data_IF_316395113412
#
_entry.id   IF_316395113412
#
_cell.length_a   1.000
_cell.length_b   1.000
_cell.length_c   1.000
_cell.angle_alpha   90.00
_cell.angle_beta   90.00
_cell.angle_gamma   90.00
#
_symmetry.space_group_name_H-M   'P 1'
#
loop_
_entity.id
_entity.type
_entity.pdbx_description
1 polymer ?
#
# COMPACT_ATOMS: atom_id res chain seq x y z
N UNK A 1 11.84 23.03 -5.02
CA UNK A 1 11.63 21.84 -5.69
C UNK A 1 10.10 21.22 -4.95
N UNK A 2 9.29 20.59 -5.84
CA UNK A 2 8.15 20.02 -5.42
C UNK A 2 8.20 18.82 -5.53
N UNK A 3 8.17 18.51 -3.87
CA UNK A 3 8.55 16.90 -3.80
C UNK A 3 7.07 16.25 -4.53
N UNK A 4 7.00 15.09 -5.42
CA UNK A 4 6.37 14.70 -5.53
C UNK A 4 5.70 13.59 -4.34
N UNK A 5 4.23 13.61 -4.09
CA UNK A 5 3.41 13.00 -3.44
C UNK A 5 3.93 11.38 -3.09
N UNK A 6 4.59 10.95 -3.67
CA UNK A 6 5.08 9.49 -3.50
C UNK A 6 6.42 9.13 -3.41
N UNK A 7 6.86 10.25 -3.13
CA UNK A 7 8.54 10.27 -2.74
C UNK A 7 9.30 9.86 -1.54
N UNK A 8 9.73 9.15 -1.31
CA UNK A 8 10.51 8.02 0.21
C UNK A 8 11.00 9.32 0.68
N UNK A 9 11.41 10.59 0.19
CA UNK A 9 11.77 11.63 0.92
C UNK A 9 10.95 12.68 1.82
N UNK A 10 9.26 11.92 1.93
CA UNK A 10 8.76 12.63 3.53
C UNK A 10 8.60 12.07 4.18
N UNK A 11 9.10 11.16 4.48
CA UNK A 11 9.32 10.61 6.32
C UNK A 11 10.36 11.14 6.67
N UNK A 12 11.10 12.09 6.03
CA UNK A 12 12.45 12.54 6.91
C UNK A 12 11.35 14.15 7.87
N UNK A 13 10.45 14.35 7.64
CA UNK A 13 9.18 14.44 8.60
C UNK A 13 9.69 14.22 10.02
N UNK A 14 9.79 12.98 9.99
CA UNK A 14 10.37 12.23 11.26
C UNK A 14 11.61 11.81 11.28
N UNK A 15 11.94 12.87 11.38
CA UNK A 15 13.92 12.66 11.32
C UNK A 15 14.39 12.16 12.53
N UNK A 16 13.74 12.77 13.65
CA UNK A 16 13.70 11.89 14.92
C UNK A 16 13.78 10.56 15.33
N UNK A 17 13.07 10.14 14.84
CA UNK A 17 12.87 8.51 14.47
C UNK A 17 13.43 7.80 13.88
N UNK A 18 13.51 8.49 12.78
CA UNK A 18 14.82 7.85 11.61
C UNK A 18 15.91 7.58 12.39
N UNK A 19 16.90 9.01 12.88
CA UNK A 19 18.01 9.20 13.69
C UNK A 19 17.73 7.83 14.73
N UNK A 20 17.04 8.33 15.86
CA UNK A 20 16.49 6.58 17.10
C UNK A 20 16.64 5.46 15.76
N UNK A 21 16.27 5.14 15.11
CA UNK A 21 15.96 3.74 14.00
C UNK A 21 17.81 3.78 13.89
N UNK A 22 18.51 4.54 12.94
CA UNK A 22 19.70 4.32 12.67
C UNK A 22 20.80 4.01 13.42
N UNK A 23 20.42 4.62 15.12
CA UNK A 23 21.49 3.99 16.51
C UNK A 23 20.73 3.01 17.37
N UNK A 24 19.99 1.82 16.51
CA UNK A 24 19.65 1.04 16.98
C UNK A 24 18.20 0.79 17.85
N UNK A 25 17.57 1.94 17.87
CA UNK A 25 16.76 2.38 18.79
C UNK A 25 15.59 1.60 18.10
N UNK A 26 13.89 1.71 18.98
CA UNK A 26 13.06 0.92 18.49
C UNK A 26 11.51 1.36 18.60
N UNK A 27 11.48 2.92 18.04
CA UNK A 27 10.57 3.72 18.16
C UNK A 27 8.87 3.19 18.03
N UNK A 28 8.02 3.72 18.17
CA UNK A 28 7.00 3.51 17.79
C UNK A 28 6.42 3.54 15.89
N UNK A 29 5.73 3.46 15.54
CA UNK A 29 5.90 3.37 14.13
C UNK A 29 5.22 4.53 13.95
N UNK A 30 5.43 5.06 12.66
CA UNK A 30 4.81 6.43 11.87
C UNK A 30 3.90 5.96 11.24
N UNK A 31 4.03 5.12 10.21
CA UNK A 31 3.29 4.22 9.33
C UNK A 31 1.98 2.70 9.90
N UNK A 32 1.28 3.23 10.27
CA UNK A 32 -0.03 1.86 10.81
C UNK A 32 -0.65 1.33 9.21
N UNK A 33 -0.76 0.07 9.28
CA UNK A 33 -1.44 -0.59 8.34
C UNK A 33 -2.29 -1.76 8.79
N UNK A 34 -3.62 -1.68 8.55
CA UNK A 34 -4.46 -2.81 8.76
C UNK A 34 -5.10 -3.50 7.36
N UNK A 35 -5.21 -4.57 7.80
CA UNK A 35 -6.17 -5.49 6.71
C UNK A 35 -7.30 -6.25 7.31
N UNK A 36 -8.44 -5.24 7.00
CA UNK A 36 -9.61 -5.06 7.62
C UNK A 36 -10.31 -6.65 7.59
N UNK A 37 -10.14 -6.96 6.05
CA UNK A 37 -10.64 -8.49 5.37
C UNK A 37 -9.38 -9.31 4.56
N UNK A 38 -8.93 -10.53 4.85
CA UNK A 38 -8.45 -11.36 3.58
C UNK A 38 -9.44 -11.78 2.61
N UNK A 39 -10.64 -11.89 2.74
CA UNK A 39 -11.61 -11.81 1.53
C UNK A 39 -11.91 -11.07 0.82
N UNK A 40 -12.14 -11.35 -0.86
CA UNK A 40 -11.75 -10.59 -1.79
C UNK A 40 -13.24 -10.27 -2.61
N UNK A 41 -13.86 -9.69 -3.35
CA UNK A 41 -14.74 -9.91 -4.44
C UNK A 41 -13.93 -9.81 -5.84
N UNK A 42 -13.20 -9.50 -6.04
CA UNK A 42 -12.41 -9.33 -7.07
C UNK A 42 -10.73 -10.64 -7.15
N UNK A 43 -10.53 -11.22 -8.00
CA UNK A 43 -9.33 -12.25 -8.60
C UNK A 43 -8.16 -11.80 -9.50
N UNK A 44 -7.75 -10.27 -8.91
CA UNK A 44 -6.98 -9.98 -9.87
C UNK A 44 -5.77 -10.73 -10.16
N UNK A 45 -4.94 -10.47 -11.55
CA UNK A 45 -3.96 -11.76 -12.03
C UNK A 45 -2.83 -11.35 -11.83
N UNK A 46 -2.38 -9.85 -11.23
CA UNK A 46 -1.39 -9.77 -10.76
C UNK A 46 -1.38 -9.64 -8.86
N UNK A 47 -2.37 -10.04 -8.24
CA UNK A 47 -2.51 -10.08 -6.65
C UNK A 47 -1.42 -10.74 -6.01
N UNK A 48 -0.96 -10.00 -5.24
CA UNK A 48 0.44 -10.81 -4.90
C UNK A 48 0.03 -11.52 -3.66
N UNK A 49 -1.47 -11.65 -3.14
CA UNK A 49 -1.80 -12.47 -1.98
C UNK A 49 -2.29 -13.90 -2.60
N UNK A 50 -2.62 -13.64 -3.91
CA UNK A 50 -2.91 -14.97 -4.51
C UNK A 50 -1.86 -15.55 -5.00
N UNK A 51 -0.90 -14.83 -5.44
CA UNK A 51 0.50 -15.66 -6.10
C UNK A 51 1.22 -16.47 -5.40
N UNK A 52 1.34 -15.94 -4.00
CA UNK A 52 1.71 -16.35 -2.82
C UNK A 52 1.61 -17.46 -1.69
N UNK A 53 0.04 -18.01 -2.13
CA UNK A 53 -1.07 -18.66 -1.58
C UNK A 53 -1.70 -18.15 -0.23
N UNK A 54 -1.03 -16.77 0.19
CA UNK A 54 -1.84 -16.27 1.37
C UNK A 54 -3.27 -16.41 1.70
N UNK A 55 -3.85 -16.19 0.56
CA UNK A 55 -5.43 -15.48 0.30
C UNK A 55 -6.11 -17.10 0.34
N UNK A 56 -7.16 -16.93 0.97
CA UNK A 56 -8.41 -17.98 0.70
C UNK A 56 -8.74 -19.56 0.46
N UNK A 57 -7.70 -19.71 1.61
CA UNK A 57 -8.12 -20.93 1.94
C UNK A 57 -8.99 -20.78 3.97
N UNK A 58 -8.76 -19.65 4.15
CA UNK A 58 -9.41 -19.25 5.23
C UNK A 58 -9.79 -17.92 5.37
N UNK A 59 -11.18 -17.89 4.56
CA UNK A 59 -11.94 -16.44 4.66
C UNK A 59 -11.51 -16.28 6.54
N UNK A 60 -11.30 -14.46 6.50
CA UNK A 60 -11.37 -14.20 7.95
C UNK A 60 -11.60 -12.56 7.68
N UNK A 61 -12.18 -12.31 8.61
CA UNK A 61 -12.69 -10.81 8.96
C UNK A 61 -11.92 -10.67 10.19
N UNK A 62 -11.73 -9.21 10.40
CA UNK A 62 -10.63 -8.82 11.76
C UNK A 62 -11.91 -7.90 12.78
N UNK A 63 -12.02 -8.50 13.77
CA UNK A 63 -13.17 -8.49 14.48
C UNK A 63 -13.01 -7.05 14.90
N UNK A 64 -14.23 -6.59 15.41
CA UNK A 64 -14.58 -5.28 15.16
C UNK A 64 -13.54 -4.81 16.58
N UNK A 65 -13.69 -5.18 17.56
CA UNK A 65 -13.06 -4.89 18.74
C UNK A 65 -11.41 -4.60 18.74
N UNK A 66 -10.70 -5.45 17.84
CA UNK A 66 -9.21 -5.48 17.28
C UNK A 66 -9.28 -4.48 16.68
N UNK A 67 -9.89 -3.84 15.46
CA UNK A 67 -10.07 -2.78 14.44
C UNK A 67 -10.42 -1.56 15.32
N UNK A 68 -11.10 -1.36 16.01
CA UNK A 68 -10.80 0.08 16.64
C UNK A 68 -9.73 -0.03 17.38
N UNK A 69 -9.39 -0.97 18.27
CA UNK A 69 -8.11 -0.92 19.38
C UNK A 69 -7.02 -0.56 18.61
N UNK A 70 -6.91 -0.73 17.69
CA UNK A 70 -5.38 -1.07 16.63
C UNK A 70 -5.44 0.53 16.50
N UNK A 71 -6.35 1.03 15.92
CA UNK A 71 -7.02 2.84 15.40
C UNK A 71 -6.46 3.60 16.78
N UNK A 72 -7.15 2.88 18.31
CA UNK A 72 -6.66 3.64 19.39
C UNK A 72 -5.20 3.91 20.02
N UNK A 73 -4.48 2.68 19.63
CA UNK A 73 -2.99 2.97 19.62
C UNK A 73 -2.46 3.26 18.86
N UNK A 74 -2.97 3.37 17.77
CA UNK A 74 -1.72 4.39 16.88
C UNK A 74 -2.05 5.94 17.35
N UNK A 75 -3.22 6.07 17.39
CA UNK A 75 -3.65 7.55 18.03
C UNK A 75 -2.80 8.01 19.23
N UNK A 76 -2.44 6.84 20.16
CA UNK A 76 -2.12 6.76 21.48
C UNK A 76 -0.49 6.91 21.22
N UNK A 77 -0.28 6.57 20.10
CA UNK A 77 1.51 6.29 20.18
C UNK A 77 1.96 6.74 18.99
N UNK A 78 1.82 8.06 18.81
CA UNK A 78 2.07 9.14 17.60
C UNK A 78 1.63 8.69 16.45
N UNK A 79 0.80 7.36 15.49
CA UNK A 79 0.65 7.25 14.76
C UNK A 79 0.71 8.19 13.75
N UNK A 80 1.42 8.55 12.61
CA UNK A 80 0.62 9.55 11.86
C UNK A 80 -0.38 9.16 10.63
N UNK A 81 -0.36 8.18 10.40
CA UNK A 81 -1.63 7.98 9.32
C UNK A 81 -1.67 5.91 9.66
N UNK A 82 -2.99 5.53 9.66
CA UNK A 82 -3.28 4.42 9.37
C UNK A 82 -4.22 4.43 7.71
N UNK A 83 -3.03 3.37 6.96
CA UNK A 83 -3.55 2.97 5.96
C UNK A 83 -4.23 1.61 6.08
N UNK A 84 -5.61 1.33 5.33
CA UNK A 84 -6.84 0.17 5.22
C UNK A 84 -6.46 0.38 3.67
N UNK A 85 -6.26 -1.11 3.99
CA UNK A 85 -5.68 -1.79 2.67
C UNK A 85 -5.82 -3.62 2.81
N UNK A 86 -4.82 -4.33 1.77
CA UNK A 86 -5.25 -5.23 2.27
C UNK A 86 -4.61 -7.06 1.66
N UNK A 87 -5.05 -7.52 2.22
CA UNK A 87 -4.52 -9.38 1.60
C UNK A 87 -6.43 -9.02 0.75
N UNK A 88 -7.07 -8.67 1.36
CA UNK A 88 -8.28 -8.83 0.80
C UNK A 88 -8.85 -7.02 0.43
N UNK A 89 -10.93 -7.22 0.41
CA UNK A 89 -10.97 -6.03 0.08
C UNK A 89 -11.69 -5.43 1.35
N UNK A 90 -11.10 -3.98 2.00
CA UNK A 90 -11.37 -3.50 3.40
C UNK A 90 -12.55 -3.69 3.41
N UNK A 91 -13.53 -2.71 2.45
CA UNK A 91 -14.85 -2.69 2.57
C UNK A 91 -15.66 -4.55 3.09
N UNK A 92 -15.45 -5.15 2.61
CA UNK A 92 -16.05 -6.39 3.33
C UNK A 92 -16.25 -6.43 4.56
N UNK A 93 -15.05 -6.02 5.58
CA UNK A 93 -15.65 -5.67 6.75
C UNK A 93 -16.12 -4.68 7.27
N UNK A 94 -17.18 -4.72 7.35
CA UNK A 94 -19.05 -3.65 7.99
C UNK A 94 -18.33 -2.90 9.05
N UNK A 95 -17.22 -3.09 9.65
CA UNK A 95 -16.68 -2.16 10.79
C UNK A 95 -15.70 -1.21 10.62
N UNK A 96 -15.38 -0.98 9.20
CA UNK A 96 -13.98 -0.54 8.75
C UNK A 96 -14.53 1.70 8.43
N UNK A 97 -15.64 1.50 8.20
CA UNK A 97 -16.43 3.06 8.32
C UNK A 97 -16.26 3.42 9.58
N UNK A 98 -16.52 2.26 10.75
CA UNK A 98 -16.58 2.97 12.45
C UNK A 98 -15.19 3.20 12.25
N UNK A 99 -14.73 2.24 12.04
CA UNK A 99 -12.71 2.76 12.20
C UNK A 99 -12.32 3.60 11.77
N UNK A 100 -12.83 4.51 10.53
CA UNK A 100 -12.42 5.33 9.38
C UNK A 100 -12.93 6.96 10.22
N UNK A 101 -13.97 6.04 10.89
CA UNK A 101 -14.68 7.60 11.56
C UNK A 101 -14.00 7.89 12.96
N UNK A 102 -13.42 6.93 13.94
CA UNK A 102 -12.50 6.74 14.98
C UNK A 102 -11.26 7.60 14.42
N UNK A 103 -10.72 7.52 13.33
CA UNK A 103 -9.49 7.16 13.10
C UNK A 103 -9.36 8.74 13.44
N UNK A 104 -10.43 9.53 12.56
CA UNK A 104 -10.46 11.21 12.06
C UNK A 104 -11.04 11.88 13.48
N UNK A 105 -11.52 10.96 13.97
CA UNK A 105 -12.53 11.53 15.72
C UNK A 105 -10.87 11.91 16.44
N UNK A 106 -9.82 10.92 16.63
CA UNK A 106 -8.92 11.36 17.45
C UNK A 106 -7.75 11.83 16.49
N UNK A 107 -7.66 12.56 15.25
CA UNK A 107 -6.88 13.13 14.85
C UNK A 107 -5.80 12.54 13.83
N UNK A 108 -5.98 11.19 13.65
CA UNK A 108 -5.17 10.44 12.56
C UNK A 108 -6.05 10.64 11.56
N UNK A 109 -4.72 10.45 10.06
CA UNK A 109 -5.30 10.69 8.94
C UNK A 109 -5.31 9.17 8.51
N UNK A 110 -5.95 8.96 7.77
CA UNK A 110 -6.77 7.55 7.11
C UNK A 110 -6.54 7.68 5.31
N UNK A 111 -6.00 6.50 5.14
CA UNK A 111 -5.59 6.04 4.19
C UNK A 111 -5.93 4.84 3.24
N UNK A 112 -6.80 4.88 2.23
CA UNK A 112 -7.72 3.56 1.81
C UNK A 112 -7.67 3.16 0.30
N UNK A 113 -7.05 1.66 0.70
CA UNK A 113 -7.17 1.09 -0.90
C UNK A 113 -7.99 0.50 -1.36
N UNK A 114 -8.87 0.42 -2.50
CA UNK A 114 -10.21 -0.16 -2.04
C UNK A 114 -10.22 -0.53 -3.93
N UNK A 115 -11.20 -1.75 -4.07
CA UNK A 115 -11.71 -2.03 -5.66
C UNK A 115 -13.06 -1.16 -6.04
N UNK A 116 -13.11 -0.45 -4.78
CA UNK A 116 -14.47 0.66 -5.34
C UNK A 116 -15.59 -0.17 -5.53
N UNK A 117 -16.29 -1.55 -5.29
CA UNK A 117 -17.24 -2.01 -5.51
C UNK A 117 -18.73 -1.93 -4.60
N UNK A 118 -17.80 -1.14 -3.10
CA UNK A 118 -18.56 -1.46 -2.10
C UNK A 118 -18.70 0.13 -1.70
N UNK A 119 -18.00 1.15 -2.56
CA UNK A 119 -17.47 2.44 -2.41
C UNK A 119 -18.61 2.69 -1.92
N UNK A 120 -18.92 3.89 -1.17
CA UNK A 120 -19.99 4.89 -1.02
C UNK A 120 -19.51 5.96 -0.34
N UNK A 121 -20.62 7.35 -0.33
CA UNK A 121 -20.12 8.55 -0.67
C UNK A 121 -20.01 8.80 1.12
N UNK A 122 -19.99 8.15 2.02
CA UNK A 122 -19.63 8.57 3.56
C UNK A 122 -18.67 7.56 3.29
N UNK A 123 -17.92 6.51 2.92
CA UNK A 123 -16.43 6.12 3.06
C UNK A 123 -15.59 7.27 2.63
N UNK A 124 -15.79 7.92 1.30
CA UNK A 124 -15.27 9.04 0.79
C UNK A 124 -15.34 10.31 1.61
N UNK A 125 -16.28 10.46 2.25
CA UNK A 125 -16.03 11.68 3.39
C UNK A 125 -15.44 11.26 4.56
N UNK A 126 -14.77 9.90 4.88
CA UNK A 126 -13.93 9.36 5.64
C UNK A 126 -13.03 9.33 5.73
N UNK A 127 -11.98 9.69 4.44
CA UNK A 127 -10.90 8.85 3.87
C UNK A 127 -10.18 10.13 3.77
N UNK A 128 -9.11 10.63 3.81
CA UNK A 128 -8.00 11.52 3.51
C UNK A 128 -7.26 11.51 2.08
N UNK A 129 -6.87 10.46 2.02
CA UNK A 129 -6.45 9.77 0.92
C UNK A 129 -6.84 8.27 0.30
N UNK A 130 -7.77 8.74 -0.31
CA UNK A 130 -8.76 7.23 -1.21
C UNK A 130 -8.07 7.25 -2.60
N UNK A 131 -7.64 5.83 -2.59
CA UNK A 131 -6.92 5.08 -3.77
C UNK A 131 -8.03 4.14 -4.04
N UNK A 132 -8.40 3.81 -5.43
CA UNK A 132 -9.80 3.29 -5.93
C UNK A 132 -8.63 2.30 -6.89
N UNK A 133 -8.52 0.74 -6.48
CA UNK A 133 -8.20 -0.03 -7.54
C UNK A 133 -8.91 -0.59 -8.86
N UNK A 134 -9.11 0.47 -10.05
CA UNK A 134 -9.99 0.18 -10.84
C UNK A 134 -9.04 -0.71 -12.34
N UNK A 135 -7.32 -0.46 -11.93
CA UNK A 135 -6.77 -0.77 -12.98
C UNK A 135 -7.13 -0.95 -14.67
N UNK A 136 -8.04 -0.28 -15.15
CA UNK A 136 -8.40 -0.72 -16.51
C UNK A 136 -8.85 0.79 -17.07
N UNK A 137 -8.96 1.23 -18.77
CA UNK A 137 -10.17 2.60 -18.55
C UNK A 137 -11.09 2.00 -19.50
N UNK A 138 -11.32 0.38 -19.48
CA UNK A 138 -12.64 -0.04 -20.20
C UNK A 138 -13.02 -1.22 -19.44
N UNK A 139 -14.04 -1.61 -19.73
CA UNK A 139 -14.64 -2.39 -19.06
C UNK A 139 -13.94 -3.83 -19.27
N UNK A 140 -13.89 -4.25 -20.65
CA UNK A 140 -13.34 -5.36 -21.16
C UNK A 140 -11.73 -5.60 -20.85
N UNK A 141 -10.89 -4.49 -20.63
CA UNK A 141 -9.44 -4.87 -19.41
C UNK A 141 -9.97 -4.88 -18.21
N UNK A 142 -10.97 -4.52 -17.76
CA UNK A 142 -11.22 -4.32 -16.09
C UNK A 142 -11.79 -6.13 -15.93
N UNK A 143 -12.39 -6.48 -16.65
CA UNK A 143 -12.72 -7.84 -16.37
C UNK A 143 -11.38 -8.81 -16.62
N UNK A 144 -10.77 -8.81 -17.66
CA UNK A 144 -9.57 -9.25 -17.85
C UNK A 144 -8.49 -9.79 -16.30
N UNK A 145 -8.29 -8.56 -16.25
CA UNK A 145 -7.32 -8.23 -15.11
C UNK A 145 -7.82 -8.09 -13.58
N UNK A 146 -9.21 -8.22 -13.38
CA UNK A 146 -9.55 -7.94 -12.02
C UNK A 146 -10.52 -9.05 -11.72
N UNK A 147 -11.09 -9.70 -12.85
CA UNK A 147 -12.17 -11.20 -12.21
C UNK A 147 -11.38 -12.50 -13.33
N UNK A 148 -9.81 -11.97 -13.84
CA UNK A 148 -9.37 -13.55 -14.03
C UNK A 148 -10.61 -14.16 -14.98
N UNK A 149 -11.21 -13.39 -15.53
CA UNK A 149 -11.91 -14.50 -17.06
C UNK A 149 -12.84 -15.02 -16.32
N UNK A 150 -13.61 -14.81 -15.52
CA UNK A 150 -14.91 -15.73 -15.00
C UNK A 150 -15.77 -15.12 -15.62
N UNK A 151 -16.44 -15.71 -16.77
CA UNK A 151 -17.36 -15.42 -17.29
C UNK A 151 -18.79 -14.87 -16.70
N UNK A 152 -19.05 -15.45 -15.31
CA UNK A 152 -20.16 -15.37 -14.51
C UNK A 152 -19.75 -13.96 -13.84
N UNK A 153 -18.79 -13.02 -13.85
CA UNK A 153 -18.51 -11.91 -13.11
C UNK A 153 -18.96 -11.01 -14.04
N UNK A 154 -19.81 -10.88 -14.75
CA UNK A 154 -19.82 -9.27 -15.86
C UNK A 154 -20.48 -8.41 -15.33
N UNK A 155 -20.32 -7.05 -14.99
CA UNK A 155 -21.29 -6.07 -14.69
C UNK A 155 -20.66 -5.51 -13.65
N UNK A 156 -19.73 -5.51 -12.82
CA UNK A 156 -18.82 -4.69 -11.83
C UNK A 156 -18.50 -3.86 -12.15
N UNK A 157 -17.69 -3.40 -13.48
CA UNK A 157 -17.31 -2.57 -14.13
C UNK A 157 -18.33 -1.19 -14.03
N UNK A 158 -19.57 -1.31 -14.35
CA UNK A 158 -20.69 -0.20 -13.92
C UNK A 158 -21.17 0.26 -12.67
N UNK A 159 -21.04 -0.60 -11.85
CA UNK A 159 -21.07 -0.12 -10.04
C UNK A 159 -20.19 0.06 -9.72
N UNK A 160 -18.87 -0.29 -10.02
CA UNK A 160 -17.40 0.47 -9.73
C UNK A 160 -17.76 2.54 -10.25
N UNK A 161 -17.93 2.19 -11.17
CA UNK A 161 -17.79 3.04 -11.98
C UNK A 161 -18.80 4.67 -11.64
N UNK A 162 -20.27 4.02 -11.58
CA UNK A 162 -21.08 4.74 -10.27
C UNK A 162 -20.88 4.79 -9.37
N UNK A 163 -20.36 4.04 -8.49
CA UNK A 163 -19.83 4.08 -6.94
C UNK A 163 -18.61 5.56 -7.16
N UNK A 164 -18.17 5.59 -7.85
CA UNK A 164 -17.37 6.83 -7.84
C UNK A 164 -17.62 8.02 -8.07
N UNK A 165 -18.39 7.87 -9.29
CA UNK A 165 -19.25 9.35 -9.66
C UNK A 165 -20.21 9.94 -8.62
N UNK A 166 -21.25 8.77 -7.88
CA UNK A 166 -21.77 9.02 -6.48
C UNK A 166 -20.84 9.49 -5.56
N UNK A 167 -19.53 8.90 -5.36
CA UNK A 167 -18.46 9.43 -4.33
C UNK A 167 -17.47 10.33 -4.43
N UNK A 168 -17.54 10.87 -5.58
CA UNK A 168 -16.32 12.00 -6.10
C UNK A 168 -16.51 13.40 -5.38
N UNK A 169 -17.69 13.70 -5.48
CA UNK A 169 -18.28 15.59 -4.79
C UNK A 169 -18.18 14.97 -3.30
N UNK A 170 -18.12 13.71 -2.58
CA UNK A 170 -17.88 13.95 -0.98
C UNK A 170 -16.84 13.47 -1.20
N UNK A 171 -15.71 13.48 -1.34
CA UNK A 171 -14.57 13.04 -0.98
C UNK A 171 -14.00 14.60 0.14
N UNK A 172 -13.33 13.65 1.00
CA UNK A 172 -12.71 14.44 2.24
C UNK A 172 -11.79 15.76 2.12
N UNK A 173 -10.57 15.26 1.05
CA UNK A 173 -9.61 15.44 0.77
C UNK A 173 -9.37 14.86 -0.95
N UNK A 174 -8.57 13.97 -0.95
CA UNK A 174 -7.63 13.34 -2.06
C UNK A 174 -8.72 11.87 -2.84
N UNK A 175 -9.25 11.84 -4.03
CA UNK A 175 -9.50 10.81 -4.60
C UNK A 175 -8.77 10.46 -5.87
N UNK A 176 -8.30 9.27 -6.26
CA UNK A 176 -8.13 9.06 -7.71
C UNK A 176 -7.65 7.32 -7.50
N UNK A 177 -7.25 7.29 -8.92
CA UNK A 177 -7.10 5.70 -9.48
C UNK A 177 -5.99 5.30 -9.59
N UNK A 178 -5.78 4.13 -9.35
CA UNK A 178 -4.80 3.33 -9.11
C UNK A 178 -4.94 2.51 -10.65
N UNK A 179 -3.50 2.35 -11.13
CA UNK A 179 -3.71 1.18 -12.30
C UNK A 179 -2.38 0.75 -12.06
N UNK A 180 -2.39 -0.57 -12.07
CA UNK A 180 -1.15 -1.76 -11.87
C UNK A 180 -0.91 -2.31 -13.34
N UNK A 181 -0.09 -1.77 -13.61
CA UNK A 181 0.18 -1.66 -14.79
C UNK A 181 1.33 -2.92 -15.07
N UNK A 182 0.49 -3.69 -16.31
CA UNK A 182 1.35 -4.95 -16.51
C UNK A 182 1.46 -5.09 -17.87
N UNK A 183 1.94 -6.16 -18.61
CA UNK A 183 2.28 -6.55 -19.98
C UNK A 183 1.13 -6.72 -20.98
N UNK A 184 0.13 -6.85 -19.93
CA UNK A 184 -1.15 -7.03 -21.07
C UNK A 184 -1.97 -6.46 -21.15
N UNK A 185 -1.85 -5.17 -20.22
CA UNK A 185 -2.70 -3.86 -20.31
C UNK A 185 -2.18 -2.45 -19.99
N UNK A 186 -0.66 -2.42 -20.59
CA UNK A 186 -0.03 -1.39 -20.23
C UNK A 186 -0.56 -0.07 -21.63
N UNK A 187 -0.92 -0.79 -22.69
CA UNK A 187 -2.06 -0.16 -23.86
C UNK A 187 -3.01 0.67 -23.22
N UNK A 188 -4.11 0.36 -22.50
CA UNK A 188 -5.01 1.08 -21.90
C UNK A 188 -4.47 2.04 -21.34
N UNK A 189 -3.46 2.76 -20.75
CA UNK A 189 -3.53 3.82 -20.06
C UNK A 189 -3.74 5.31 -20.31
N UNK A 190 -3.70 5.61 -21.38
CA UNK A 190 -4.54 6.68 -22.48
C UNK A 190 -5.76 6.54 -21.99
N UNK A 191 -6.45 5.61 -22.41
CA UNK A 191 -8.07 5.68 -21.89
C UNK A 191 -8.68 5.43 -20.64
N UNK A 192 -7.38 5.12 -19.49
CA UNK A 192 -7.66 5.04 -18.18
C UNK A 192 -7.67 6.54 -17.43
N UNK A 193 -6.41 7.59 -18.08
CA UNK A 193 -6.37 8.69 -17.35
C UNK A 193 -7.54 9.54 -18.29
N UNK A 194 -7.81 9.32 -19.01
CA UNK A 194 -9.22 10.10 -19.46
C UNK A 194 -10.42 9.84 -19.21
N UNK A 195 -10.88 8.37 -18.78
CA UNK A 195 -11.48 7.89 -17.79
C UNK A 195 -11.96 8.22 -16.33
N UNK A 196 -10.51 9.10 -16.04
CA UNK A 196 -10.28 9.57 -14.43
C UNK A 196 -10.17 11.22 -14.01
N UNK A 197 -10.04 11.71 -15.52
CA UNK A 197 -10.27 13.17 -15.77
C UNK A 197 -11.99 12.81 -15.74
N UNK A 198 -12.82 12.63 -16.64
CA UNK A 198 -14.38 12.54 -16.97
C UNK A 198 -14.98 11.81 -15.49
N UNK A 199 -14.73 11.14 -14.72
CA UNK A 199 -14.94 11.20 -13.34
C UNK A 199 -14.65 12.36 -12.18
N UNK A 200 -13.70 12.87 -12.33
CA UNK A 200 -13.16 13.96 -11.77
C UNK A 200 -12.53 14.08 -10.18
N UNK A 201 -11.81 12.45 -10.62
CA UNK A 201 -10.78 12.24 -9.48
C UNK A 201 -9.85 13.30 -9.54
N UNK A 202 -9.14 13.53 -8.29
CA UNK A 202 -7.49 14.16 -8.16
C UNK A 202 -6.47 13.95 -8.87
N UNK A 203 -6.25 12.64 -8.47
CA UNK A 203 -5.03 11.51 -9.29
C UNK A 203 -5.19 10.36 -9.80
N UNK A 204 -4.09 10.00 -10.67
CA UNK A 204 -4.40 8.85 -11.34
C UNK A 204 -2.70 8.18 -10.54
N UNK A 205 -2.63 7.32 -10.12
CA UNK A 205 -1.48 6.61 -9.53
C UNK A 205 -0.87 5.08 -10.48
N UNK A 206 -0.16 5.57 -11.13
CA UNK A 206 0.28 4.10 -12.31
C UNK A 206 1.87 3.68 -11.72
N UNK A 207 2.13 2.60 -11.03
CA UNK A 207 2.87 1.89 -10.80
C UNK A 207 2.73 0.00 -11.91
N UNK A 208 4.51 -0.61 -11.77
CA UNK A 208 4.58 -1.64 -12.31
C UNK A 208 3.91 -2.98 -11.62
N UNK A 209 2.96 -3.62 -12.26
CA UNK A 209 2.79 -5.59 -11.36
C UNK A 209 4.18 -5.83 -10.71
N UNK A 210 4.05 -6.81 -9.95
CA UNK A 210 5.04 -7.69 -9.67
C UNK A 210 4.75 -8.89 -9.58
N UNK A 211 5.55 -9.99 -10.10
CA UNK A 211 5.07 -10.94 -10.00
C UNK A 211 6.24 -11.69 -9.92
N UNK A 212 5.90 -13.13 -8.95
CA UNK A 212 6.75 -13.93 -8.42
C UNK A 212 7.42 -14.45 -9.30
N UNK A 213 6.61 -14.97 -10.14
CA UNK A 213 7.42 -16.06 -11.65
C UNK A 213 8.12 -14.87 -12.37
N UNK A 214 9.76 -15.32 -12.12
CA UNK A 214 10.27 -14.44 -13.34
C UNK A 214 10.16 -13.93 -14.66
N UNK A 215 9.81 -15.00 -14.85
CA UNK A 215 9.05 -15.02 -16.62
C UNK A 215 8.06 -13.92 -17.06
N UNK A 216 7.32 -13.82 -16.09
CA UNK A 216 6.40 -12.84 -16.13
C UNK A 216 6.93 -11.44 -16.12
N UNK A 217 7.41 -11.36 -14.48
CA UNK A 217 8.16 -10.45 -14.11
C UNK A 217 8.93 -9.40 -15.69
N UNK A 218 10.00 -10.41 -15.76
CA UNK A 218 10.71 -9.81 -17.07
C UNK A 218 9.79 -9.41 -17.95
N UNK A 219 8.61 -10.04 -18.41
CA UNK A 219 7.62 -9.41 -19.24
C UNK A 219 7.12 -8.02 -19.21
N UNK A 220 6.69 -7.60 -17.82
CA UNK A 220 6.50 -6.42 -17.31
C UNK A 220 7.94 -5.42 -17.89
N UNK A 221 9.30 -5.59 -17.23
CA UNK A 221 10.31 -4.92 -17.47
C UNK A 221 10.23 -4.39 -19.23
N UNK A 222 10.07 -5.77 -20.19
CA UNK A 222 10.51 -5.14 -21.34
C UNK A 222 9.37 -3.90 -21.51
N UNK A 223 8.53 -4.01 -21.15
CA UNK A 223 7.20 -2.92 -21.43
C UNK A 223 7.16 -1.32 -21.25
N UNK A 224 8.35 -1.63 -20.03
CA UNK A 224 8.47 -0.28 -19.24
C UNK A 224 8.52 0.79 -20.03
N UNK A 225 9.48 0.92 -20.90
CA UNK A 225 10.06 2.22 -21.87
C UNK A 225 8.71 2.22 -23.15
N UNK A 226 7.75 1.86 -23.59
CA UNK A 226 6.58 2.14 -24.13
C UNK A 226 5.01 2.40 -22.98
N UNK A 227 5.61 1.76 -21.90
CA UNK A 227 4.51 2.37 -20.71
C UNK A 227 5.04 3.53 -20.15
N UNK A 228 5.93 4.22 -20.19
CA UNK A 228 6.37 5.14 -19.40
C UNK A 228 6.06 6.46 -20.60
N UNK A 229 6.30 5.99 -22.16
CA UNK A 229 6.15 6.90 -23.65
C UNK A 229 4.37 7.21 -22.61
N UNK A 230 3.48 6.65 -22.94
CA UNK A 230 2.16 6.37 -22.45
C UNK A 230 1.68 7.30 -21.44
N UNK A 231 2.44 7.01 -20.48
CA UNK A 231 2.22 7.78 -19.26
C UNK A 231 2.35 9.49 -19.48
N UNK A 232 3.38 9.92 -20.18
CA UNK A 232 3.99 10.99 -20.68
C UNK A 232 2.94 11.63 -21.38
N UNK A 233 2.57 10.90 -22.42
CA UNK A 233 1.31 11.00 -23.38
C UNK A 233 0.24 11.41 -22.49
N UNK A 234 -0.24 10.34 -22.26
CA UNK A 234 -1.27 11.05 -21.08
C UNK A 234 -1.12 12.11 -19.96
N UNK A 235 -0.09 12.65 -19.41
CA UNK A 235 0.07 13.53 -18.42
C UNK A 235 0.32 14.93 -19.79
N UNK A 236 0.75 14.70 -20.65
CA UNK A 236 0.77 16.06 -21.65
C UNK A 236 -0.86 16.51 -22.08
N UNK A 237 -1.61 15.48 -22.06
CA UNK A 237 -3.20 15.60 -22.31
C UNK A 237 -4.04 16.60 -21.71
N UNK A 238 -2.95 15.72 -20.29
CA UNK A 238 -4.06 16.56 -19.33
C UNK A 238 -3.25 17.96 -18.23
N UNK A 239 -2.69 18.02 -18.93
CA UNK A 239 -1.67 19.02 -18.28
C UNK A 239 -2.27 20.49 -18.28
N UNK A 240 -2.23 21.13 -17.44
CA UNK A 240 -2.82 22.26 -16.82
C UNK A 240 -4.47 22.56 -16.06
N UNK A 241 -4.87 21.12 -16.11
CA UNK A 241 -6.31 20.74 -16.07
C UNK A 241 -5.99 20.14 -14.60
N UNK A 242 -7.29 19.74 -13.53
CA UNK A 242 -7.03 19.31 -12.36
C UNK A 242 -6.52 18.05 -11.95
N UNK A 243 -6.72 17.06 -12.32
CA UNK A 243 -5.81 15.68 -12.45
C UNK A 243 -4.44 15.41 -12.72
N UNK A 244 -3.64 15.39 -11.30
CA UNK A 244 -2.64 14.88 -11.62
C UNK A 244 -2.06 13.18 -11.66
N UNK A 245 -1.54 13.55 -13.12
CA UNK A 245 -0.90 11.95 -13.67
C UNK A 245 0.45 11.78 -12.92
N UNK A 246 0.50 10.66 -11.74
CA UNK A 246 1.93 10.00 -10.98
C UNK A 246 2.10 8.80 -11.82
N UNK A 247 2.96 8.28 -12.72
CA UNK A 247 4.06 7.45 -12.93
C UNK A 247 4.99 7.68 -12.14
N UNK A 248 5.07 6.04 -11.07
CA UNK A 248 6.05 6.03 -9.48
C UNK A 248 7.18 5.71 -10.13
N UNK A 249 7.90 6.36 -10.87
CA UNK A 249 9.60 5.85 -11.51
C UNK A 249 10.26 5.31 -10.63
N UNK A 250 10.37 6.24 -9.33
CA UNK A 250 11.19 5.35 -8.24
C UNK A 250 10.92 4.06 -7.73
N UNK A 251 9.83 3.39 -8.38
CA UNK A 251 9.24 1.91 -8.15
C UNK A 251 9.65 1.37 -9.47
N UNK A 252 9.57 1.69 -10.85
CA UNK A 252 9.76 1.37 -12.08
C UNK A 252 11.28 1.09 -12.14
N UNK A 253 11.89 1.83 -11.55
CA UNK A 253 13.65 1.73 -11.31
C UNK A 253 13.84 0.99 -10.17
N UNK A 254 13.62 1.26 -8.91
CA UNK A 254 13.87 0.48 -7.78
C UNK A 254 13.39 -1.11 -7.71
N UNK A 255 12.93 -1.51 -8.25
CA UNK A 255 12.24 -2.83 -8.20
C UNK A 255 13.42 -4.11 -8.97
N UNK A 256 13.98 -3.13 -10.00
CA UNK A 256 15.02 -4.02 -10.51
C UNK A 256 16.58 -3.66 -9.91
N UNK A 257 16.44 -2.81 -9.16
CA UNK A 257 17.78 -2.14 -8.91
C UNK A 257 18.20 -2.69 -7.53
N UNK A 258 19.48 -3.32 -7.56
CA UNK A 258 19.98 -4.11 -6.37
C UNK A 258 20.12 -2.85 -4.79
N UNK A 259 19.86 -3.45 -4.07
CA UNK A 259 19.96 -2.58 -2.80
C UNK A 259 21.14 -2.13 -2.43
N UNK A 260 21.07 -1.05 -1.88
CA UNK A 260 21.98 -0.19 -1.05
C UNK A 260 22.14 -0.27 0.56
N UNK A 261 21.78 -1.20 0.75
CA UNK A 261 21.70 -1.97 2.46
C UNK A 261 21.40 -3.00 2.81
N UNK A 262 22.38 -3.33 3.71
CA UNK A 262 22.34 -4.83 3.96
C UNK A 262 21.39 -5.70 5.62
N UNK A 263 20.89 -4.33 6.10
CA UNK A 263 19.66 -5.20 6.70
C UNK A 263 18.61 -4.35 6.92
N UNK A 264 17.43 -4.63 6.74
CA UNK A 264 16.19 -4.20 7.21
C UNK A 264 15.94 -3.16 8.20
N UNK A 265 16.08 -1.85 8.10
CA UNK A 265 15.48 -0.87 9.59
C UNK A 265 14.23 0.09 9.15
N UNK A 266 13.65 -0.24 7.94
CA UNK A 266 12.44 0.47 7.60
C UNK A 266 11.35 -0.44 8.06
N UNK A 267 11.29 -1.82 8.73
CA UNK A 267 10.48 -2.20 9.43
C UNK A 267 10.09 -1.30 10.80
N UNK A 268 10.85 -0.73 11.37
CA UNK A 268 11.03 0.02 12.57
C UNK A 268 9.55 1.66 12.33
N UNK A 269 9.57 1.43 11.08
CA UNK A 269 9.02 3.02 10.37
C UNK A 269 7.52 2.37 10.12
N UNK A 270 7.10 1.26 10.05
CA UNK A 270 5.61 0.84 10.18
C UNK A 270 5.33 -0.61 10.87
N UNK A 271 3.92 -0.68 10.93
CA UNK A 271 3.44 -1.94 11.48
C UNK A 271 2.33 -2.54 10.74
N UNK A 272 1.70 -3.28 10.37
CA UNK A 272 1.13 -4.67 9.48
C UNK A 272 0.33 -5.54 10.21
N UNK A 273 -1.18 -4.79 10.84
CA UNK A 273 -1.65 -5.97 11.09
C UNK A 273 -2.72 -6.71 10.41
N UNK A 274 -2.57 -7.66 10.43
CA UNK A 274 -3.22 -8.32 9.38
C UNK A 274 -4.85 -8.90 9.72
N UNK A 275 -5.84 -9.50 8.74
CA UNK A 275 -6.92 -9.80 9.30
C UNK A 275 -7.52 -11.02 10.16
N UNK A 276 -6.39 -11.98 10.30
CA UNK A 276 -5.84 -12.96 11.30
C UNK A 276 -5.54 -12.16 12.77
N UNK A 277 -5.32 -11.23 12.84
CA UNK A 277 -4.86 -10.31 14.02
C UNK A 277 -3.87 -10.15 14.88
N UNK A 278 -2.79 -11.10 13.52
CA UNK A 278 -1.23 -10.87 14.46
C UNK A 278 -0.71 -10.21 13.04
N UNK A 279 0.73 -9.83 13.68
CA UNK A 279 0.87 -8.24 13.23
C UNK A 279 2.61 -9.42 12.19
N UNK A 280 2.03 -8.22 11.01
CA UNK A 280 3.70 -8.43 10.05
C UNK A 280 4.52 -7.46 10.31
N UNK A 281 5.54 -7.86 9.85
CA UNK A 281 6.77 -6.57 10.13
C UNK A 281 6.89 -5.91 8.64
N UNK A 282 6.41 -6.21 7.71
CA UNK A 282 6.28 -5.49 6.42
C UNK A 282 4.87 -6.15 5.30
N UNK A 283 4.16 -4.88 4.80
CA UNK A 283 3.06 -5.28 4.12
C UNK A 283 4.02 -6.19 2.61
N UNK A 284 5.10 -6.51 2.60
CA UNK A 284 5.51 -7.09 1.17
C UNK A 284 6.07 -8.42 1.89
N UNK A 285 6.07 -8.84 3.04
CA UNK A 285 6.56 -9.73 3.65
C UNK A 285 5.63 -10.06 4.84
N UNK A 286 4.82 -10.45 4.47
CA UNK A 286 3.56 -10.66 5.42
C UNK A 286 3.31 -12.36 6.27
N UNK A 287 4.13 -13.36 5.95
CA UNK A 287 4.89 -14.15 6.15
C UNK A 287 5.58 -14.14 7.20
N UNK A 288 6.23 -13.07 7.32
CA UNK A 288 7.19 -12.91 8.82
C UNK A 288 6.53 -11.69 9.83
N UNK A 289 5.95 -13.05 10.25
CA UNK A 289 4.74 -12.76 11.42
C UNK A 289 5.34 -12.50 13.34
N UNK A 290 4.93 -11.75 13.85
CA UNK A 290 5.00 -11.85 15.31
C UNK A 290 3.81 -11.12 16.10
N UNK A 291 3.73 -11.38 17.34
CA UNK A 291 2.64 -10.94 18.51
C UNK A 291 1.18 -11.69 17.83
N UNK A 292 1.46 -13.31 17.38
CA UNK A 292 0.22 -14.20 17.26
C UNK A 292 -0.81 -13.29 18.03
N UNK A 293 -2.12 -13.64 16.70
CA UNK A 293 -3.44 -13.29 17.63
C UNK A 293 -3.39 -13.09 19.01
N UNK A 294 -3.11 -14.80 19.70
CA UNK A 294 -3.71 -14.44 20.90
C UNK A 294 -3.48 -13.44 21.86
N UNK A 295 -2.21 -12.97 21.26
CA UNK A 295 -1.36 -12.13 22.93
C UNK A 295 -2.04 -10.57 22.66
N UNK A 296 -2.36 -10.19 21.11
CA UNK A 296 -2.84 -8.86 21.20
C UNK A 296 -4.35 -8.77 21.28
N UNK A 297 -5.04 -9.77 20.43
CA UNK A 297 -6.37 -10.22 20.68
C UNK A 297 -7.06 -10.51 22.05
N UNK A 298 -6.09 -11.12 22.52
CA UNK A 298 -6.48 -11.92 24.49
C UNK A 298 -6.20 -10.22 25.20
N UNK A 299 -5.53 -9.82 24.61
CA UNK A 299 -5.34 -8.07 25.87
C UNK A 299 -4.06 -7.51 25.89
N UNK A 300 -2.95 -8.22 25.50
CA UNK A 300 -1.90 -7.77 25.73
C UNK A 300 -1.47 -6.38 25.00
N UNK A 301 -1.00 -5.35 24.99
CA UNK A 301 -0.50 -4.34 25.09
C UNK A 301 0.19 -3.96 23.33
N UNK A 302 0.10 -3.20 23.02
CA UNK A 302 0.23 -2.65 21.78
C UNK A 302 2.15 -2.69 22.40
N UNK A 303 2.37 -2.37 23.02
CA UNK A 303 3.87 -2.13 23.69
C UNK A 303 4.48 -2.93 24.29
N UNK A 304 3.64 -4.04 24.38
CA UNK A 304 4.42 -5.45 24.75
C UNK A 304 4.53 -5.97 23.41
N UNK A 305 3.58 -5.95 22.42
CA UNK A 305 4.35 -6.95 21.30
C UNK A 305 4.89 -5.81 20.54
N UNK A 306 5.22 -4.79 20.63
CA UNK A 306 6.28 -4.16 19.79
C UNK A 306 7.86 -4.09 20.19
N UNK A 307 7.63 -4.07 21.70
CA UNK A 307 9.22 -4.32 22.29
C UNK A 307 9.29 -5.92 22.76
N UNK A 308 8.41 -6.95 22.20
CA UNK A 308 8.53 -8.16 22.62
C UNK A 308 10.08 -8.76 21.81
N UNK A 309 10.54 -9.99 22.73
CA UNK A 309 11.98 -10.29 21.91
C UNK A 309 11.81 -11.10 21.13
N UNK A 310 10.32 -11.51 20.17
CA UNK A 310 9.95 -12.43 19.58
C UNK A 310 9.98 -11.41 18.11
N UNK A 311 9.55 -9.98 18.72
CA UNK A 311 9.71 -9.20 16.72
C UNK A 311 10.99 -8.82 17.15
N UNK A 312 11.69 -8.62 18.30
CA UNK A 312 13.60 -8.30 17.60
C UNK A 312 14.26 -9.19 17.17
N UNK A 313 14.21 -10.45 17.51
CA UNK A 313 14.60 -12.08 17.10
C UNK A 313 14.35 -11.91 15.53
N UNK A 314 13.12 -11.72 15.10
CA UNK A 314 12.35 -11.66 13.83
C UNK A 314 13.07 -10.76 13.14
N UNK A 315 12.95 -9.67 13.95
CA UNK A 315 13.73 -7.91 12.63
C UNK A 315 15.12 -8.48 12.90
N UNK A 316 15.62 -9.24 13.61
CA UNK A 316 17.28 -9.45 13.20
C UNK A 316 17.32 -10.54 11.90
N UNK A 317 16.61 -10.97 11.85
CA UNK A 317 16.89 -12.22 10.88
C UNK A 317 16.75 -11.35 9.20
N UNK A 318 16.64 -10.32 9.14
CA UNK A 318 16.38 -9.64 7.78
C UNK A 318 17.39 -8.51 7.83
N UNK A 319 18.49 -9.31 6.85
CA UNK A 319 19.74 -9.18 6.63
C UNK A 319 19.87 -9.99 5.23
N UNK A 320 21.38 -9.31 4.71
CA UNK A 320 21.43 -10.39 3.06
C UNK A 320 22.77 -11.22 3.44
N UNK A 321 23.11 -11.18 5.25
CA UNK A 321 24.40 -12.37 5.56
C UNK A 321 23.78 -13.76 5.59
N UNK A 322 24.90 -14.40 5.65
CA UNK A 322 24.44 -15.69 5.83
C UNK A 322 23.22 -16.35 6.79
N UNK A 323 22.29 -17.27 6.17
CA UNK A 323 20.44 -17.49 7.26
C UNK A 323 20.12 -16.58 6.77
N UNK A 324 20.45 -14.81 6.32
CA UNK A 324 19.24 -14.08 6.64
C UNK A 324 18.26 -14.13 5.41
N UNK A 325 17.05 -13.17 5.29
CA UNK A 325 16.19 -13.16 5.20
C UNK A 325 15.83 -12.11 4.02
N UNK A 326 16.88 -11.19 3.75
CA UNK A 326 16.71 -10.14 2.99
C UNK A 326 16.45 -10.43 1.58
N UNK A 327 17.43 -11.01 1.13
CA UNK A 327 17.31 -11.97 -0.54
C UNK A 327 16.13 -12.45 -0.82
N UNK A 328 15.08 -12.90 0.45
CA UNK A 328 13.91 -13.23 0.08
C UNK A 328 12.51 -12.66 -0.09
N UNK A 329 13.09 -10.66 0.43
CA UNK A 329 12.30 -9.76 -0.43
C UNK A 329 12.27 -10.01 -1.51
N UNK A 330 10.88 -9.67 -1.98
CA UNK A 330 10.63 -10.09 -3.60
C UNK A 330 11.33 -8.63 -4.38
N UNK A 331 10.65 -7.17 -2.90
CA UNK A 331 10.70 -6.13 -3.91
C UNK A 331 10.89 -5.31 -2.64
N UNK A 332 11.15 -4.64 -2.53
CA UNK A 332 11.49 -2.99 -1.22
C UNK A 332 10.47 -2.14 -1.23
N UNK A 333 8.94 -1.65 -0.94
CA UNK A 333 8.16 -0.71 -1.08
C UNK A 333 9.12 0.12 -0.11
N UNK A 334 9.34 -0.13 0.76
CA UNK A 334 10.50 0.89 1.81
C UNK A 334 12.11 1.02 1.36
N UNK A 335 12.40 0.77 0.37
CA UNK A 335 13.60 0.82 -0.75
C UNK A 335 14.20 2.30 0.21
N UNK A 336 13.64 3.31 -0.60
CA UNK A 336 14.14 4.18 -0.58
C UNK A 336 14.42 4.58 1.58
N UNK A 337 13.50 4.32 2.22
CA UNK A 337 13.69 4.66 3.84
C UNK A 337 15.00 3.86 3.87
N UNK A 338 14.88 2.66 3.91
CA UNK A 338 16.25 1.72 3.89
C UNK A 338 17.59 2.62 3.70
N UNK A 339 17.44 3.37 2.62
CA UNK A 339 18.47 4.18 2.24
C UNK A 339 18.92 5.11 3.01
N UNK A 340 17.81 6.02 2.96
CA UNK A 340 18.04 6.85 4.00
C UNK A 340 17.90 6.70 5.43
N UNK A 341 17.72 5.65 6.03
CA UNK A 341 18.35 5.41 7.19
C UNK A 341 19.58 5.47 7.54
N UNK A 342 20.36 3.99 6.42
CA UNK A 342 21.93 4.00 6.07
C UNK A 342 22.23 5.13 5.79
N UNK A 343 21.94 6.34 5.16
CA UNK A 343 22.65 6.96 5.27
C UNK A 343 22.99 8.16 6.44
N UNK A 344 21.65 8.07 7.02
CA UNK A 344 21.99 8.91 8.41
C UNK A 344 23.04 8.01 9.67
N UNK A 345 22.63 6.48 9.55
CA UNK A 345 23.58 5.71 10.19
C UNK A 345 25.22 5.96 9.54
N UNK A 346 25.13 6.43 8.55
CA UNK A 346 26.87 6.27 8.00
C UNK A 346 27.57 7.78 8.42
N UNK A 347 26.44 8.59 8.47
CA UNK A 347 26.73 9.64 8.65
C UNK A 347 27.17 10.98 6.97
N UNK A 348 26.58 10.09 5.93
CA UNK A 348 26.88 10.70 4.88
C UNK A 348 25.88 11.72 4.50
N UNK A 349 24.72 11.84 5.17
CA UNK A 349 23.58 12.99 5.11
C UNK A 349 24.54 14.23 5.89
N UNK A 350 25.27 14.03 6.99
CA UNK A 350 25.87 15.10 7.93
C UNK A 350 26.65 16.24 6.74
N UNK A 351 27.21 15.13 5.86
CA UNK A 351 28.32 15.78 5.03
C UNK A 351 27.95 16.65 3.96
N UNK A 352 26.20 15.92 3.42
CA UNK A 352 26.00 16.91 2.49
C UNK A 352 25.48 18.41 2.78
N UNK A 353 24.86 18.05 4.02
CA UNK A 353 24.09 19.66 4.72
C UNK A 353 24.90 20.48 5.15
N UNK A 354 26.36 20.67 5.12
CA UNK A 354 27.62 21.60 5.39
C UNK A 354 28.14 22.19 4.13
#
# INVERSE_FOLDING_TARGET
VTLDRFQSLKILRHYDKLEQIAHGGAPYPIEWVVYPSNVCNHKCTWCMFRQNGEQFDFPVILPRRTLMRFVEDAARLGGTVIQFEGGGEPLINKHTLDALRLANSLGVKTAMSTNGRLLTPEIAASVDYLRISLNAGTEAQHWRTNHGSDPNDRGDWQIIIDNIRRSAPHRRKDIGLAFVLDYDNYTDIPAFVDLAAELDVDFVHIRPAFHYDQSEDARVRAIMPLALALCDIARANHAGGRLQVFAITEKFEGYWTPRSYHACRAVWTGVTLRATGDFAVCKDRTDLVWGHAPNYQGGASFEDCWHSDERRMLVATIHDGEGGQLSACPRCVWGGRNALINAIETDELRIALV
#
